data_IF_191001063455
#
_entry.id   IF_191001063455
#
_cell.length_a   1.000
_cell.length_b   1.000
_cell.length_c   1.000
_cell.angle_alpha   90.00
_cell.angle_beta   90.00
_cell.angle_gamma   90.00
#
_symmetry.space_group_name_H-M   'P 1'
#
loop_
_entity.id
_entity.type
_entity.pdbx_description
1 polymer ?
#
# COMPACT_ATOMS: atom_id res chain seq x y z
N UNK A 1 -3.64 2.17 13.60
CA UNK A 1 -4.76 1.50 12.98
C UNK A 1 -5.83 2.57 13.64
N UNK A 2 -6.64 2.94 12.97
CA UNK A 2 -7.73 3.52 13.65
C UNK A 2 -9.05 2.97 12.96
N UNK A 3 -10.13 2.12 13.86
CA UNK A 3 -11.15 1.61 13.12
C UNK A 3 -12.25 3.11 12.91
N UNK A 4 -12.81 3.16 11.55
CA UNK A 4 -13.27 4.01 11.42
C UNK A 4 -14.74 3.37 11.76
N UNK A 5 -16.10 3.86 12.53
CA UNK A 5 -16.83 3.52 12.50
C UNK A 5 -18.17 4.05 12.31
N UNK A 6 -19.13 3.89 11.73
CA UNK A 6 -20.16 4.33 11.49
C UNK A 6 -21.16 3.68 12.66
N UNK A 7 -21.35 4.05 14.32
CA UNK A 7 -21.84 3.99 15.07
C UNK A 7 -22.47 2.76 15.94
N UNK A 8 -21.77 2.96 16.99
CA UNK A 8 -21.78 2.41 18.49
C UNK A 8 -21.49 0.92 18.89
N UNK A 9 -20.09 0.54 19.97
CA UNK A 9 -19.97 -0.25 21.33
C UNK A 9 -20.58 -1.56 21.23
N UNK A 10 -19.66 -2.74 21.18
CA UNK A 10 -18.79 -3.13 21.99
C UNK A 10 -19.36 -5.14 22.22
N UNK A 11 -18.03 -5.59 22.10
CA UNK A 11 -17.32 -7.01 21.85
C UNK A 11 -15.89 -7.50 22.09
N UNK A 12 -15.57 -8.39 22.33
CA UNK A 12 -14.42 -8.57 23.27
C UNK A 12 -13.53 -9.13 22.15
N UNK A 13 -12.08 -8.69 22.00
CA UNK A 13 -10.65 -9.32 21.66
C UNK A 13 -9.94 -10.06 22.76
N UNK A 14 -9.60 -11.64 22.10
CA UNK A 14 -9.17 -12.29 23.07
C UNK A 14 -7.60 -12.10 22.45
N UNK A 15 -6.80 -12.01 23.27
CA UNK A 15 -4.94 -11.91 23.51
C UNK A 15 -4.89 -12.69 24.97
N UNK A 16 -4.08 -14.01 25.08
CA UNK A 16 -3.79 -14.21 26.51
C UNK A 16 -3.94 -13.27 27.61
N UNK A 17 -4.91 -13.07 28.13
CA UNK A 17 -5.29 -13.03 29.71
C UNK A 17 -6.09 -11.34 29.93
N UNK A 18 -6.84 -11.08 28.78
CA UNK A 18 -7.89 -9.94 29.16
C UNK A 18 -8.36 -9.82 27.87
N UNK A 19 -9.97 -9.42 27.85
CA UNK A 19 -10.63 -8.85 26.69
C UNK A 19 -10.42 -7.43 26.66
N UNK A 20 -10.32 -6.85 25.53
CA UNK A 20 -10.04 -5.44 25.55
C UNK A 20 -11.48 -4.79 24.59
N UNK A 21 -11.99 -4.28 24.96
CA UNK A 21 -13.17 -4.20 24.26
C UNK A 21 -12.78 -1.86 23.89
N UNK A 22 -12.85 -1.50 22.34
CA UNK A 22 -12.99 -0.28 22.27
C UNK A 22 -13.88 0.26 21.39
N UNK A 23 -14.26 1.18 21.04
CA UNK A 23 -15.40 1.80 20.33
C UNK A 23 -15.70 3.34 20.23
N UNK A 24 -16.78 3.81 19.59
CA UNK A 24 -17.26 4.93 19.20
C UNK A 24 -18.17 5.42 18.92
N UNK A 25 -18.87 6.35 19.47
CA UNK A 25 -20.29 6.67 18.59
C UNK A 25 -20.65 7.85 17.84
N UNK A 26 -21.52 7.53 16.71
CA UNK A 26 -21.78 8.74 15.70
C UNK A 26 -23.16 8.70 15.70
N UNK A 27 -23.63 10.23 16.00
CA UNK A 27 -25.43 10.88 16.16
C UNK A 27 -25.02 11.38 14.28
N UNK A 28 -26.28 11.55 14.03
CA UNK A 28 -26.17 11.74 12.39
C UNK A 28 -28.29 12.23 12.55
N UNK A 29 -28.25 13.82 12.73
CA UNK A 29 -30.19 13.67 12.51
C UNK A 29 -30.41 14.10 10.49
N UNK A 30 -29.09 14.99 10.25
CA UNK A 30 -29.21 15.35 8.63
C UNK A 30 -27.92 15.45 8.14
N UNK A 31 -27.91 15.16 6.80
CA UNK A 31 -27.04 15.33 6.28
C UNK A 31 -26.17 16.43 6.13
N UNK A 32 -26.40 17.72 6.60
CA UNK A 32 -26.11 18.81 6.79
C UNK A 32 -25.12 19.24 7.82
N UNK A 33 -25.71 18.54 8.87
CA UNK A 33 -24.64 18.05 10.19
C UNK A 33 -23.29 17.82 9.76
N UNK A 34 -23.41 17.13 9.05
CA UNK A 34 -22.08 16.11 8.07
C UNK A 34 -20.44 17.06 7.69
N UNK A 35 -19.85 17.17 8.55
CA UNK A 35 -18.19 17.85 8.07
C UNK A 35 -17.61 16.91 7.31
N UNK A 36 -17.00 17.19 6.58
CA UNK A 36 -16.07 16.35 5.24
C UNK A 36 -14.77 16.28 6.13
N UNK A 37 -14.05 15.53 5.95
CA UNK A 37 -12.26 15.44 6.75
C UNK A 37 -12.29 15.24 8.39
N UNK A 38 -14.10 15.41 8.86
CA UNK A 38 -13.96 15.12 10.69
C UNK A 38 -15.23 13.69 10.49
N UNK A 39 -14.30 13.28 11.79
CA UNK A 39 -14.56 11.89 11.73
C UNK A 39 -14.83 11.49 13.65
N UNK A 40 -15.31 12.39 13.88
CA UNK A 40 -15.62 12.71 15.44
C UNK A 40 -16.68 13.00 16.36
N UNK A 41 -17.64 12.27 15.62
CA UNK A 41 -19.26 11.88 16.27
C UNK A 41 -20.05 12.47 15.65
N UNK A 42 -19.94 13.10 14.31
CA UNK A 42 -21.25 13.34 13.04
C UNK A 42 -20.81 12.73 12.07
N UNK A 43 -21.66 11.82 12.01
CA UNK A 43 -21.82 10.93 10.70
C UNK A 43 -20.45 9.98 10.75
N UNK A 44 -19.87 10.37 11.13
CA UNK A 44 -18.35 9.33 11.65
C UNK A 44 -18.14 9.44 12.92
N UNK A 45 -17.43 8.01 13.38
CA UNK A 45 -16.27 8.63 14.53
C UNK A 45 -15.24 7.61 14.25
N UNK A 46 -14.49 7.28 14.96
CA UNK A 46 -12.77 6.65 15.32
C UNK A 46 -12.43 6.36 16.24
N UNK A 47 -11.80 4.95 16.21
CA UNK A 47 -11.65 4.72 17.37
C UNK A 47 -9.80 4.08 17.40
N UNK A 48 -8.84 4.39 18.67
CA UNK A 48 -7.54 3.56 18.27
C UNK A 48 -7.48 2.36 18.60
N UNK A 49 -6.81 1.53 17.89
CA UNK A 49 -6.41 0.10 18.36
C UNK A 49 -5.20 -0.13 19.24
N UNK A 50 -5.09 -0.61 20.54
CA UNK A 50 -3.67 -0.82 21.20
C UNK A 50 -3.10 -1.55 20.51
N UNK A 51 -1.52 -1.47 20.31
CA UNK A 51 -0.77 -2.27 19.70
C UNK A 51 -0.31 -3.72 20.21
N UNK A 52 -0.28 -5.04 19.85
CA UNK A 52 -0.15 -6.66 19.96
C UNK A 52 -1.89 -6.82 19.89
N UNK A 53 -2.71 -6.48 19.20
CA UNK A 53 -3.90 -7.26 19.42
C UNK A 53 -3.32 -8.54 17.98
N UNK A 54 -4.08 -9.56 18.25
CA UNK A 54 -3.82 -10.57 17.19
C UNK A 54 -4.76 -10.99 16.51
N UNK A 55 -6.30 -10.54 16.72
CA UNK A 55 -7.33 -10.97 15.83
C UNK A 55 -8.86 -9.69 16.79
N UNK A 56 -9.81 -9.06 15.71
CA UNK A 56 -10.42 -8.20 15.78
C UNK A 56 -11.89 -8.76 14.86
N UNK A 57 -12.89 -8.22 15.86
CA UNK A 57 -14.55 -8.58 15.67
C UNK A 57 -15.36 -7.49 15.43
N UNK A 58 -15.19 -6.90 14.70
CA UNK A 58 -16.12 -5.96 14.47
C UNK A 58 -17.92 -5.80 14.33
N UNK A 59 -18.35 -5.21 15.37
CA UNK A 59 -19.80 -5.08 15.29
C UNK A 59 -20.65 -3.51 15.48
N UNK A 60 -21.56 -3.41 14.86
CA UNK A 60 -21.94 -2.30 14.24
C UNK A 60 -23.57 -2.48 14.75
N UNK A 61 -23.61 -1.30 15.15
CA UNK A 61 -25.31 -1.17 15.84
C UNK A 61 -25.87 0.23 15.54
N UNK A 62 -27.06 0.44 15.36
CA UNK A 62 -27.64 1.41 14.54
C UNK A 62 -29.06 1.91 16.20
N UNK A 63 -29.30 3.14 16.72
CA UNK A 63 -29.82 3.40 17.60
C UNK A 63 -32.06 2.81 17.34
N UNK A 64 -31.85 3.21 15.91
CA UNK A 64 -33.18 3.50 16.04
C UNK A 64 -33.40 2.74 14.25
N UNK A 65 -32.08 1.88 14.00
CA UNK A 65 -32.32 0.96 12.75
C UNK A 65 -32.33 1.41 11.22
N UNK A 66 -31.62 2.74 11.68
CA UNK A 66 -31.28 4.25 9.90
C UNK A 66 -32.57 4.08 10.02
N UNK A 67 -33.82 4.23 10.71
CA UNK A 67 -35.19 4.65 10.49
C UNK A 67 -34.93 6.10 9.94
N UNK A 68 -34.24 6.94 11.19
CA UNK A 68 -34.37 8.53 11.13
C UNK A 68 -33.51 9.06 10.09
N UNK A 69 -32.47 8.38 9.31
CA UNK A 69 -31.14 8.97 8.29
C UNK A 69 -30.95 7.83 6.98
N UNK A 70 -32.56 7.15 6.90
CA UNK A 70 -32.81 6.32 5.54
C UNK A 70 -32.28 6.78 4.44
N UNK A 71 -32.80 8.22 4.48
CA UNK A 71 -32.38 8.36 2.91
C UNK A 71 -31.60 8.99 2.45
N UNK A 72 -30.23 8.74 3.46
CA UNK A 72 -28.68 9.31 3.13
C UNK A 72 -27.63 8.58 3.91
N UNK A 73 -28.01 7.43 4.60
CA UNK A 73 -27.64 6.42 5.24
C UNK A 73 -28.41 4.74 5.40
N UNK A 74 -27.85 4.22 4.34
CA UNK A 74 -29.14 2.83 5.05
C UNK A 74 -28.68 2.00 5.73
N UNK A 75 -26.95 2.08 5.91
CA UNK A 75 -26.19 1.01 6.67
C UNK A 75 -24.92 1.54 7.03
N UNK A 76 -24.69 0.47 8.22
CA UNK A 76 -23.72 1.21 8.80
C UNK A 76 -22.55 0.23 8.51
N UNK A 77 -21.36 1.17 8.03
CA UNK A 77 -20.11 0.70 7.57
C UNK A 77 -19.23 0.56 8.51
N UNK A 78 -18.16 -0.62 9.25
CA UNK A 78 -17.03 -0.25 10.26
C UNK A 78 -15.52 -1.43 9.24
N UNK A 79 -14.60 -0.15 9.26
CA UNK A 79 -13.01 -1.15 8.25
C UNK A 79 -11.99 -0.46 9.76
N UNK A 80 -10.90 -0.91 9.81
CA UNK A 80 -9.63 -0.65 9.95
C UNK A 80 -8.85 -0.52 8.75
N UNK A 81 -8.32 0.96 9.18
CA UNK A 81 -7.11 1.71 8.21
C UNK A 81 -6.23 2.56 8.90
N UNK A 82 -4.99 2.21 8.22
CA UNK A 82 -3.63 3.09 9.10
C UNK A 82 -4.26 4.06 9.18
N UNK A 83 -3.26 4.68 10.10
CA UNK A 83 -3.66 6.37 10.59
C UNK A 83 -3.16 7.26 9.70
N UNK A 84 -3.76 8.05 8.94
CA UNK A 84 -3.65 9.05 8.40
C UNK A 84 -4.21 9.07 6.64
N UNK A 85 -4.43 7.58 6.11
CA UNK A 85 -4.47 7.06 5.14
C UNK A 85 -5.86 6.91 4.60
N UNK A 86 -7.01 7.68 5.38
CA UNK A 86 -8.61 7.81 5.54
C UNK A 86 -9.08 9.42 5.68
N UNK A 87 -9.57 9.70 4.62
CA UNK A 87 -10.21 11.05 5.04
C UNK A 87 -11.65 10.93 4.78
N UNK A 88 -12.05 11.27 5.95
CA UNK A 88 -14.61 10.90 5.31
C UNK A 88 -14.87 12.08 5.28
N UNK A 89 -15.77 11.61 4.67
CA UNK A 89 -16.49 12.87 3.26
C UNK A 89 -18.15 11.80 3.40
N UNK A 90 -19.19 13.14 3.79
CA UNK A 90 -20.60 12.98 3.72
C UNK A 90 -20.98 11.91 2.49
N UNK A 91 -20.20 12.15 1.35
CA UNK A 91 -20.89 10.90 0.58
C UNK A 91 -20.51 9.88 0.24
N UNK A 92 -19.93 9.21 1.70
CA UNK A 92 -19.72 7.70 2.02
C UNK A 92 -20.81 7.66 2.54
N UNK A 93 -21.45 8.17 2.91
CA UNK A 93 -22.73 7.82 3.91
C UNK A 93 -23.60 7.64 2.75
N UNK A 94 -24.52 7.74 1.90
CA UNK A 94 -25.38 7.35 0.87
C UNK A 94 -25.34 5.97 -0.12
N UNK A 95 -24.19 5.16 0.18
CA UNK A 95 -24.25 3.75 -0.53
C UNK A 95 -23.74 4.07 -2.01
N UNK A 96 -22.80 4.97 -1.98
CA UNK A 96 -22.10 4.32 -3.37
C UNK A 96 -21.20 3.62 -3.31
N UNK A 97 -21.66 2.09 -3.52
CA UNK A 97 -20.51 1.33 -3.37
C UNK A 97 -19.70 1.35 -4.13
N UNK A 98 -18.59 1.96 -4.54
CA UNK A 98 -17.97 1.97 -5.90
C UNK A 98 -16.29 2.57 -4.92
N UNK A 99 -15.78 1.20 -4.99
CA UNK A 99 -14.24 1.08 -5.03
C UNK A 99 -13.84 1.78 -3.61
N UNK A 100 -14.13 2.10 -2.23
CA UNK A 100 -13.32 1.55 -1.36
C UNK A 100 -12.52 0.81 -1.11
N UNK A 101 -11.26 1.01 -1.61
CA UNK A 101 -10.02 0.43 -1.91
C UNK A 101 -8.75 1.11 -0.59
N UNK A 102 -9.54 0.94 0.55
CA UNK A 102 -8.69 1.69 1.99
C UNK A 102 -7.05 0.58 1.73
N UNK A 103 -6.18 1.18 1.93
CA UNK A 103 -4.53 0.72 2.41
C UNK A 103 -5.53 0.15 3.67
N UNK A 104 -5.56 -1.32 4.38
CA UNK A 104 -5.10 -1.61 5.48
C UNK A 104 -3.73 -2.23 5.64
N UNK A 105 -3.32 -1.55 6.36
CA UNK A 105 -2.03 -1.76 7.08
C UNK A 105 -2.41 -2.33 8.16
N UNK A 106 -2.36 -3.92 8.44
CA UNK A 106 -2.65 -4.75 9.77
C UNK A 106 -0.65 -5.45 9.63
N UNK A 107 -0.38 -4.76 10.90
CA UNK A 107 1.09 -4.91 11.60
C UNK A 107 0.60 -6.31 12.28
N UNK A 108 0.30 -7.57 11.23
CA UNK A 108 0.28 -8.49 12.38
C UNK A 108 0.92 -9.69 11.90
N UNK A 109 1.53 -10.29 12.84
CA UNK A 109 2.58 -11.71 12.28
C UNK A 109 1.30 -13.11 12.31
N UNK A 110 1.88 -13.77 11.56
CA UNK A 110 1.50 -15.08 11.30
C UNK A 110 2.22 -15.81 12.12
N UNK A 111 1.36 -16.54 12.73
CA UNK A 111 1.60 -17.64 13.50
C UNK A 111 2.28 -17.34 14.87
N UNK A 112 3.29 -18.08 15.36
CA UNK A 112 4.23 -18.26 16.25
C UNK A 112 5.95 -18.33 15.61
N UNK A 113 5.84 -18.78 14.19
CA UNK A 113 7.14 -19.38 13.94
C UNK A 113 7.79 -18.53 13.19
N UNK A 114 9.34 -18.39 12.91
CA UNK A 114 9.79 -17.61 12.68
C UNK A 114 9.64 -17.82 10.97
N UNK A 115 10.38 -17.19 10.33
CA UNK A 115 10.53 -17.24 8.52
C UNK A 115 11.09 -18.39 8.00
N UNK A 116 12.10 -18.94 8.39
CA UNK A 116 13.15 -20.19 8.24
C UNK A 116 11.92 -21.66 8.48
N UNK A 117 11.05 -21.31 9.90
CA UNK A 117 10.32 -22.03 10.05
C UNK A 117 9.21 -22.61 9.44
N UNK A 118 8.76 -21.47 8.83
CA UNK A 118 7.35 -21.34 8.22
C UNK A 118 7.63 -21.77 6.69
N UNK A 119 8.62 -21.96 6.40
CA UNK A 119 8.81 -21.64 4.96
C UNK A 119 9.14 -23.45 4.87
N UNK A 120 9.01 -24.07 5.39
CA UNK A 120 9.20 -25.63 5.80
C UNK A 120 8.10 -26.31 5.76
N UNK A 121 6.90 -25.77 5.72
CA UNK A 121 5.73 -26.02 5.49
C UNK A 121 4.94 -25.65 4.21
N UNK A 122 5.12 -25.69 3.32
CA UNK A 122 4.35 -25.17 2.01
C UNK A 122 2.77 -25.24 2.33
N UNK A 123 2.23 -26.14 3.22
CA UNK A 123 0.69 -25.99 3.31
C UNK A 123 -0.02 -24.93 3.72
N UNK A 124 0.99 -24.68 5.14
CA UNK A 124 0.74 -23.80 5.71
C UNK A 124 1.25 -22.06 5.74
N UNK A 125 2.11 -21.97 4.91
CA UNK A 125 2.64 -20.80 4.27
C UNK A 125 2.19 -19.96 3.92
N UNK A 126 1.80 -18.39 4.35
CA UNK A 126 0.88 -17.77 4.10
C UNK A 126 1.53 -16.71 2.88
N UNK A 127 3.17 -16.53 2.64
CA UNK A 127 3.23 -15.74 1.69
C UNK A 127 3.07 -16.59 0.41
N UNK A 128 2.49 -15.94 -0.42
CA UNK A 128 2.34 -16.02 -1.98
C UNK A 128 2.80 -15.52 -2.88
N UNK A 129 2.94 -15.77 -4.47
CA UNK A 129 4.12 -15.84 -4.89
C UNK A 129 4.29 -14.32 -5.13
N UNK A 130 5.62 -14.47 -5.67
CA UNK A 130 6.72 -13.23 -5.46
C UNK A 130 6.49 -12.28 -4.45
N UNK A 131 6.38 -12.69 -3.63
CA UNK A 131 6.38 -12.26 -1.61
C UNK A 131 7.31 -12.86 -1.03
N UNK A 132 8.38 -11.64 -0.08
CA UNK A 132 9.11 -12.31 0.44
C UNK A 132 8.80 -12.40 1.74
N UNK A 133 9.59 -13.50 2.87
CA UNK A 133 9.21 -13.89 4.35
C UNK A 133 9.97 -12.47 4.59
N UNK A 134 9.63 -12.15 5.92
CA UNK A 134 10.24 -10.82 6.92
C UNK A 134 10.29 -11.17 8.21
N UNK A 135 10.79 -11.49 9.05
CA UNK A 135 10.80 -11.26 10.60
C UNK A 135 10.73 -9.81 11.62
N UNK A 136 8.91 -10.34 12.27
CA UNK A 136 8.95 -8.40 12.39
C UNK A 136 9.89 -7.70 13.42
N UNK A 137 9.75 -6.68 13.97
CA UNK A 137 10.97 -5.79 14.35
C UNK A 137 10.50 -6.25 15.96
N UNK A 138 9.24 -6.95 16.40
CA UNK A 138 8.64 -6.91 17.67
C UNK A 138 7.93 -8.16 17.41
N UNK A 139 8.20 -8.90 18.35
CA UNK A 139 7.12 -10.17 18.88
C UNK A 139 7.74 -11.66 17.76
N UNK A 140 6.78 -12.59 17.97
CA UNK A 140 6.77 -13.99 17.03
C UNK A 140 5.58 -14.18 16.08
N UNK A 141 6.43 -14.61 15.94
CA UNK A 141 6.04 -15.14 13.99
C UNK A 141 6.35 -14.50 12.57
N UNK A 142 5.98 -14.33 11.27
CA UNK A 142 6.60 -13.60 10.69
C UNK A 142 5.31 -13.34 9.44
N UNK A 143 6.08 -12.04 8.72
CA UNK A 143 5.32 -11.38 7.77
C UNK A 143 5.90 -11.68 6.47
N UNK A 144 4.60 -11.32 5.67
CA UNK A 144 4.72 -11.21 4.30
C UNK A 144 4.91 -10.20 3.35
N UNK A 145 5.72 -9.56 2.30
CA UNK A 145 6.08 -8.14 1.95
C UNK A 145 6.33 -8.71 0.40
N UNK A 146 5.55 -7.89 -0.56
CA UNK A 146 5.95 -8.05 -1.42
C UNK A 146 7.50 -7.77 -2.06
N UNK A 147 8.27 -8.63 -2.80
CA UNK A 147 9.76 -8.61 -3.17
C UNK A 147 10.20 -7.53 -4.12
N UNK A 148 11.31 -6.91 -4.18
CA UNK A 148 11.75 -5.63 -4.82
C UNK A 148 11.16 -5.76 -6.77
N UNK A 149 10.51 -4.53 -7.25
CA UNK A 149 9.71 -4.61 -8.35
C UNK A 149 8.28 -5.53 -8.44
N UNK A 150 7.56 -5.62 -7.33
CA UNK A 150 6.64 -6.48 -6.81
C UNK A 150 5.72 -5.45 -6.05
N UNK A 151 4.29 -5.16 -6.38
CA UNK A 151 3.30 -4.27 -5.62
C UNK A 151 2.11 -5.33 -5.35
N UNK A 152 0.87 -5.21 -4.52
CA UNK A 152 -0.33 -5.19 -4.20
C UNK A 152 -0.28 -6.29 -3.02
N UNK A 153 -0.90 -7.51 -3.13
CA UNK A 153 -1.07 -8.24 -1.53
C UNK A 153 -0.66 -9.16 -1.41
N UNK A 154 0.27 -9.59 -0.70
CA UNK A 154 1.14 -10.98 -0.77
C UNK A 154 0.75 -11.95 0.17
N UNK A 155 -0.60 -11.88 0.04
CA UNK A 155 -1.26 -13.08 1.00
C UNK A 155 -2.72 -13.76 0.24
N UNK A 156 -2.86 -12.65 -0.92
CA UNK A 156 -4.02 -13.34 -1.97
C UNK A 156 -3.45 -14.29 -2.72
N UNK A 157 -4.18 -15.36 -3.20
CA UNK A 157 -3.76 -16.34 -4.41
C UNK A 157 -3.18 -16.05 -5.32
N UNK A 158 -3.38 -14.45 -6.12
CA UNK A 158 -2.40 -13.98 -7.07
C UNK A 158 -1.21 -13.43 -7.09
N UNK A 159 -1.05 -13.23 -5.32
CA UNK A 159 0.32 -12.93 -4.58
C UNK A 159 0.68 -11.51 -4.86
N UNK A 160 1.81 -10.87 -5.27
CA UNK A 160 2.59 -9.69 -5.43
C UNK A 160 2.56 -9.79 -7.38
N UNK A 161 2.07 -8.87 -7.78
CA UNK A 161 2.03 -8.06 -9.42
C UNK A 161 2.79 -7.39 -9.79
N UNK A 162 3.63 -7.67 -10.78
CA UNK A 162 5.23 -7.12 -11.24
C UNK A 162 4.83 -5.64 -11.02
N UNK A 163 5.51 -4.60 -10.94
CA UNK A 163 5.48 -3.35 -11.32
C UNK A 163 5.81 -2.69 -12.37
N UNK A 164 4.84 -2.42 -13.31
CA UNK A 164 5.51 -1.75 -15.03
C UNK A 164 5.88 -0.52 -14.55
N UNK A 165 7.34 -0.40 -14.53
CA UNK A 165 8.34 0.54 -14.18
C UNK A 165 8.08 1.75 -15.13
N UNK A 166 7.89 1.01 -16.76
CA UNK A 166 8.28 1.86 -17.65
C UNK A 166 6.91 2.93 -17.72
N UNK A 167 5.73 2.23 -17.04
CA UNK A 167 4.24 3.19 -17.38
C UNK A 167 4.32 3.83 -15.96
N UNK A 168 4.64 3.43 -14.93
CA UNK A 168 4.37 4.24 -13.94
C UNK A 168 5.82 4.93 -13.54
N UNK A 169 6.47 4.71 -13.11
CA UNK A 169 7.78 5.92 -12.83
C UNK A 169 9.07 6.69 -13.88
N UNK A 170 8.89 5.74 -15.27
CA UNK A 170 9.14 6.10 -16.56
C UNK A 170 10.91 6.65 -16.24
N UNK A 171 11.39 5.66 -16.01
CA UNK A 171 12.63 6.08 -15.36
C UNK A 171 13.89 6.12 -16.51
N UNK A 172 13.50 5.62 -17.79
CA UNK A 172 14.40 5.93 -18.68
C UNK A 172 14.27 7.41 -19.69
N UNK A 173 15.61 7.88 -19.93
CA UNK A 173 15.96 8.96 -20.67
C UNK A 173 15.39 8.38 -22.21
N UNK A 174 15.53 7.38 -22.88
CA UNK A 174 15.29 6.89 -24.26
C UNK A 174 14.64 5.88 -24.42
N UNK A 175 14.54 4.69 -24.50
CA UNK A 175 13.66 3.46 -24.30
C UNK A 175 14.03 2.86 -23.44
N UNK A 176 12.17 2.43 -22.59
CA UNK A 176 12.11 1.32 -21.19
C UNK A 176 11.47 0.18 -21.77
N UNK A 177 12.37 -0.66 -21.00
CA UNK A 177 12.11 -1.95 -21.40
C UNK A 177 10.94 -2.61 -19.72
N UNK A 178 9.83 -3.20 -19.68
CA UNK A 178 9.51 -3.31 -18.65
C UNK A 178 9.83 -5.11 -18.40
N UNK A 179 10.32 -5.60 -17.57
CA UNK A 179 10.41 -6.68 -17.30
C UNK A 179 10.31 -7.35 -15.40
N UNK A 180 9.94 -8.94 -15.57
CA UNK A 180 9.47 -9.41 -14.64
C UNK A 180 10.52 -9.33 -13.07
N UNK A 181 9.87 -8.37 -12.45
CA UNK A 181 10.63 -8.01 -11.27
C UNK A 181 11.84 -6.54 -11.54
N UNK A 182 11.60 -6.06 -12.43
CA UNK A 182 11.89 -4.47 -12.56
C UNK A 182 11.96 -4.33 -14.23
N UNK A 183 12.87 -3.42 -14.65
CA UNK A 183 13.88 -2.36 -15.97
C UNK A 183 14.65 -2.50 -16.38
N UNK A 184 14.79 -2.09 -17.58
CA UNK A 184 16.16 -1.86 -18.31
C UNK A 184 15.66 -0.94 -19.08
N UNK A 185 16.79 0.16 -19.61
CA UNK A 185 16.73 0.95 -20.35
C UNK A 185 17.34 0.70 -21.42
N UNK A 186 17.55 1.26 -23.12
CA UNK A 186 18.39 1.25 -23.62
C UNK A 186 18.37 2.68 -24.41
N UNK A 187 19.79 2.77 -25.17
CA UNK A 187 20.33 3.81 -25.42
C UNK A 187 20.11 3.56 -27.39
N UNK A 188 19.16 4.92 -27.60
CA UNK A 188 19.12 4.90 -29.24
C UNK A 188 20.53 4.86 -30.29
N UNK A 189 20.84 4.36 -31.21
CA UNK A 189 21.56 3.94 -32.25
C UNK A 189 22.54 5.03 -32.49
N UNK A 190 23.61 5.06 -31.83
CA UNK A 190 24.82 5.87 -32.15
C UNK A 190 25.27 6.66 -30.35
N UNK A 191 24.37 6.03 -29.25
CA UNK A 191 24.48 6.55 -27.90
C UNK A 191 24.46 4.78 -27.38
N UNK A 192 26.08 5.66 -26.07
CA UNK A 192 26.16 4.46 -25.10
C UNK A 192 25.83 4.81 -23.74
N UNK A 193 25.59 3.55 -22.79
CA UNK A 193 25.32 4.31 -21.51
C UNK A 193 24.15 3.60 -21.05
N UNK A 194 23.30 3.48 -19.81
CA UNK A 194 22.75 2.92 -19.01
C UNK A 194 21.35 3.44 -19.53
N UNK A 195 20.91 4.12 -19.80
CA UNK A 195 20.38 4.71 -20.33
C UNK A 195 18.92 5.10 -19.50
N UNK A 196 19.31 5.25 -18.23
CA UNK A 196 18.54 5.72 -16.85
C UNK A 196 18.47 7.16 -17.03
N UNK A 197 17.94 7.56 -16.56
CA UNK A 197 17.81 9.02 -15.70
C UNK A 197 18.30 9.31 -14.68
N UNK A 198 18.40 8.49 -13.45
CA UNK A 198 19.05 8.59 -12.30
C UNK A 198 20.25 7.79 -12.54
N UNK A 199 20.93 7.43 -13.75
CA UNK A 199 22.26 6.75 -13.87
C UNK A 199 22.97 7.53 -14.65
N UNK A 200 23.97 6.68 -15.67
CA UNK A 200 24.83 7.51 -16.49
C UNK A 200 24.03 8.45 -17.91
N UNK A 201 22.68 7.53 -18.11
CA UNK A 201 21.84 8.07 -18.98
C UNK A 201 22.38 7.96 -20.76
N UNK A 202 22.57 8.31 -21.34
CA UNK A 202 23.08 7.97 -23.10
C UNK A 202 23.42 9.48 -23.41
N UNK A 203 24.90 8.90 -24.08
CA UNK A 203 26.11 9.95 -24.30
C UNK A 203 26.20 9.23 -25.73
N UNK A 204 26.67 10.25 -26.73
CA UNK A 204 26.71 9.91 -28.61
C UNK A 204 28.54 9.17 -27.89
N UNK A 205 28.83 7.94 -28.55
CA UNK A 205 29.39 7.46 -28.98
C UNK A 205 30.51 8.16 -29.67
N UNK A 206 31.52 8.58 -29.27
CA UNK A 206 32.11 9.19 -29.95
C UNK A 206 33.46 8.43 -30.32
N UNK A 207 33.64 8.13 -31.80
CA UNK A 207 34.74 7.53 -32.62
C UNK A 207 35.98 8.44 -32.88
N UNK A 208 37.36 8.69 -32.16
CA UNK A 208 38.50 8.77 -31.67
C UNK A 208 38.97 8.22 -33.20
N UNK A 209 38.97 8.79 -34.64
CA UNK A 209 39.55 9.16 -35.62
C UNK A 209 40.78 9.66 -34.73
N UNK A 210 41.92 8.68 -34.78
CA UNK A 210 43.20 9.48 -34.70
C UNK A 210 43.71 10.40 -36.13
N UNK A 211 43.30 11.71 -36.52
CA UNK A 211 43.69 12.33 -37.18
C UNK A 211 45.00 13.43 -36.91
N UNK A 212 46.32 12.25 -37.05
CA UNK A 212 47.19 13.40 -37.26
C UNK A 212 47.27 14.31 -38.13
N UNK A 213 47.37 15.62 -37.38
CA UNK A 213 47.45 16.49 -38.08
C UNK A 213 49.29 16.84 -38.99
N UNK A 214 49.34 16.51 -39.98
CA UNK A 214 50.70 16.61 -40.19
C UNK A 214 51.06 18.41 -40.94
N UNK A 215 51.44 19.03 -40.09
CA UNK A 215 51.75 20.30 -40.13
C UNK A 215 53.01 20.34 -40.87
N UNK A 216 53.82 20.74 -42.10
CA UNK A 216 54.38 20.72 -42.75
C UNK A 216 54.90 22.65 -43.08
N UNK A 217 55.37 23.02 -42.01
CA UNK A 217 55.92 24.24 -42.20
C UNK A 217 56.55 24.50 -43.20
N UNK A 218 56.38 24.94 -43.96
CA UNK A 218 57.30 25.88 -45.76
C UNK A 218 57.84 27.19 -44.81
N UNK A 219 59.16 27.34 -44.53
CA UNK A 219 59.72 28.47 -44.59
C UNK A 219 59.95 28.71 -45.82
N UNK A 220 59.52 30.14 -45.94
CA UNK A 220 59.63 30.82 -47.15
C UNK A 220 60.72 32.28 -46.36
N UNK A 221 61.51 31.97 -47.88
CA UNK A 221 63.13 32.47 -47.39
C UNK A 221 63.39 34.00 -48.00
#
# INVERSE_FOLDING_TARGET
LRLLQFIRQQFPFQYLAQDYATGCLSLCDEISDVINGSCSGIGCCQASFPRGVRDYEISLTSYYNHTRVLSFNPCSHAFVVEEGEYEFSASHLNNSSEDWKLPMILDWTIGDHSCSEAKKNPETYACKENAICREPENGNGYLCKCGDGFQGNPYLSNGCQDIDECETLRPCSSTCHNTFGGFYCSCPKGYEGDGRRDGSGCSPIVNHHNWKLHITQTAIG
#
